data_IF_063518313878
#
_entry.id   IF_063518313878
#
_cell.length_a   1.000
_cell.length_b   1.000
_cell.length_c   1.000
_cell.angle_alpha   90.00
_cell.angle_beta   90.00
_cell.angle_gamma   90.00
#
_symmetry.space_group_name_H-M   'P 1'
#
loop_
_entity.id
_entity.type
_entity.pdbx_description
1 polymer ?
#
# COMPACT_ATOMS: atom_id res chain seq x y z
N UNK A 1 -18.96 -6.70 18.55
CA UNK A 1 -18.56 -7.17 17.58
C UNK A 1 -18.55 -8.55 16.88
N UNK A 2 -19.92 -9.21 16.25
CA UNK A 2 -20.44 -10.54 15.75
C UNK A 2 -19.72 -11.13 15.83
N UNK A 3 -19.37 -12.43 15.73
CA UNK A 3 -18.09 -13.83 15.39
C UNK A 3 -18.02 -13.48 13.62
N UNK A 4 -19.02 -13.48 12.92
CA UNK A 4 -19.13 -13.50 11.96
C UNK A 4 -18.58 -12.35 10.68
N UNK A 5 -18.58 -11.38 11.86
CA UNK A 5 -17.79 -10.31 10.65
C UNK A 5 -16.75 -9.97 10.80
N UNK A 6 -15.91 -10.73 12.07
CA UNK A 6 -14.20 -11.06 12.08
C UNK A 6 -14.03 -12.00 10.73
N UNK A 7 -14.63 -13.10 10.93
CA UNK A 7 -13.93 -14.05 9.58
C UNK A 7 -14.17 -13.57 8.61
N UNK A 8 -15.26 -12.92 8.18
CA UNK A 8 -14.98 -11.64 6.67
C UNK A 8 -14.17 -11.11 6.36
N UNK A 9 -13.58 -10.19 7.58
CA UNK A 9 -12.87 -9.59 7.57
C UNK A 9 -11.21 -10.11 7.24
N UNK A 10 -11.36 -11.33 7.92
CA UNK A 10 -10.04 -12.22 8.04
C UNK A 10 -9.97 -12.71 6.20
N UNK A 11 -11.43 -13.33 5.52
CA UNK A 11 -10.80 -13.88 4.35
C UNK A 11 -10.86 -12.85 3.59
N UNK A 12 -11.59 -11.33 3.62
CA UNK A 12 -10.89 -10.75 2.73
C UNK A 12 -9.66 -9.93 2.78
N UNK A 13 -8.89 -10.24 4.09
CA UNK A 13 -7.74 -9.83 4.48
C UNK A 13 -6.76 -10.35 3.49
N UNK A 14 -6.88 -11.78 3.36
CA UNK A 14 -6.32 -12.88 2.96
C UNK A 14 -6.49 -12.51 1.08
N UNK A 15 -7.61 -12.33 0.86
CA UNK A 15 -7.85 -11.95 -0.96
C UNK A 15 -7.23 -10.99 -1.31
N UNK A 16 -7.04 -9.55 -0.39
CA UNK A 16 -6.66 -9.00 -1.11
C UNK A 16 -5.22 -8.87 -0.80
N UNK A 17 -4.34 -9.69 0.23
CA UNK A 17 -3.54 -9.52 0.07
C UNK A 17 -2.39 -11.06 -0.72
N UNK A 18 -3.36 -11.77 -1.12
CA UNK A 18 -2.80 -12.68 -2.89
C UNK A 18 -3.36 -11.81 -3.52
N UNK A 19 -4.40 -11.27 -3.98
CA UNK A 19 -4.10 -9.74 -5.08
C UNK A 19 -3.17 -8.88 -5.31
N UNK A 20 -2.81 -8.46 -4.32
CA UNK A 20 -1.75 -7.39 -3.99
C UNK A 20 0.11 -8.08 -4.62
N UNK A 21 -0.37 -9.19 -4.19
CA UNK A 21 0.79 -10.45 -4.93
C UNK A 21 0.76 -10.51 -5.76
N UNK A 22 -0.24 -10.96 -6.59
CA UNK A 22 -0.53 -11.07 -8.07
C UNK A 22 -0.11 -9.88 -8.98
N UNK A 23 -0.61 -8.88 -8.44
CA UNK A 23 -0.39 -7.90 -8.85
C UNK A 23 1.29 -7.23 -9.01
N UNK A 24 2.31 -7.83 -8.07
CA UNK A 24 3.41 -7.84 -7.87
C UNK A 24 4.04 -8.78 -8.58
N UNK A 25 3.13 -9.37 -9.20
CA UNK A 25 4.53 -10.30 -10.40
C UNK A 25 4.15 -9.82 -11.92
N UNK A 26 3.25 -8.64 -12.30
CA UNK A 26 3.77 -7.85 -13.09
C UNK A 26 5.84 -7.31 -13.33
N UNK A 27 6.02 -7.78 -14.46
CA UNK A 27 7.44 -7.52 -14.77
C UNK A 27 8.02 -6.39 -14.93
N UNK A 28 9.18 -5.64 -14.06
CA UNK A 28 9.67 -4.67 -13.80
C UNK A 28 9.83 -3.90 -15.40
N UNK A 29 8.86 -3.55 -15.73
CA UNK A 29 9.14 -2.58 -17.04
C UNK A 29 10.19 -1.12 -17.23
N UNK A 30 10.11 -0.55 -15.95
CA UNK A 30 10.78 0.71 -15.61
C UNK A 30 12.09 0.41 -14.50
N UNK A 31 12.60 -0.58 -14.59
CA UNK A 31 13.84 -1.17 -13.58
C UNK A 31 13.65 -1.00 -12.43
N UNK A 32 14.51 -0.56 -11.47
CA UNK A 32 14.19 -0.12 -9.92
C UNK A 32 13.15 1.05 -9.97
N UNK A 33 12.59 1.16 -11.10
CA UNK A 33 11.77 3.23 -10.94
C UNK A 33 10.18 2.13 -11.08
N UNK A 34 10.07 1.31 -10.91
CA UNK A 34 8.69 0.33 -11.49
C UNK A 34 8.04 0.59 -10.20
N UNK A 35 6.89 1.13 -10.65
CA UNK A 35 5.46 1.26 -9.68
C UNK A 35 5.32 -0.11 -9.22
N UNK A 36 4.47 0.14 -7.69
CA UNK A 36 4.47 -0.85 -6.97
C UNK A 36 2.72 -1.59 -7.16
N UNK A 37 2.15 -1.90 -7.74
CA UNK A 37 1.14 -1.84 -8.57
C UNK A 37 0.31 -2.91 -7.39
N UNK A 38 1.04 -3.98 -6.66
CA UNK A 38 0.21 -4.47 -5.06
C UNK A 38 -0.40 -3.27 -4.56
N UNK A 39 0.50 -2.47 -3.90
CA UNK A 39 0.07 -1.05 -3.05
C UNK A 39 -1.51 -0.77 -3.40
N UNK A 40 -1.99 -0.88 -4.67
CA UNK A 40 -3.69 -0.90 -4.85
C UNK A 40 -4.60 -1.09 -4.71
N UNK A 41 -4.72 -2.56 -4.45
CA UNK A 41 -5.84 -3.69 -3.57
C UNK A 41 -5.15 -3.09 -2.07
N UNK A 42 -4.01 -3.09 -1.28
CA UNK A 42 -3.89 -2.86 0.01
C UNK A 42 -4.48 -1.50 0.11
N UNK A 43 -4.27 -0.13 -0.02
CA UNK A 43 -4.60 1.09 0.04
C UNK A 43 -6.36 1.09 -0.02
N UNK A 44 -7.13 0.43 -1.50
CA UNK A 44 -8.26 -0.01 -1.34
C UNK A 44 -8.94 -0.58 -0.28
N UNK A 45 -8.45 -1.79 0.35
CA UNK A 45 -8.81 -2.43 1.34
C UNK A 45 -8.45 -1.94 2.59
N UNK A 46 -7.49 -1.20 3.18
CA UNK A 46 -7.14 -0.58 4.16
C UNK A 46 -8.37 0.59 4.57
N UNK A 47 -8.87 1.30 3.33
CA UNK A 47 -10.13 2.54 2.97
C UNK A 47 -11.42 1.77 3.43
N UNK A 48 -11.19 0.38 3.45
CA UNK A 48 -12.85 -0.46 3.08
C UNK A 48 -13.09 -1.02 4.69
N UNK A 49 -11.77 -1.34 5.12
CA UNK A 49 -12.03 -2.22 6.65
C UNK A 49 -11.32 -2.07 7.59
N UNK A 50 -10.39 -0.46 6.94
CA UNK A 50 -9.38 -0.26 8.65
C UNK A 50 -8.27 -0.22 8.71
N UNK A 51 -7.54 0.52 9.60
CA UNK A 51 -6.40 0.60 9.61
C UNK A 51 -5.25 -0.86 10.13
N UNK A 52 -6.53 -2.01 11.13
CA UNK A 52 -5.96 -3.23 11.70
C UNK A 52 -5.82 -4.33 10.65
N UNK A 53 -7.40 -4.32 9.85
CA UNK A 53 -7.18 -4.91 8.96
C UNK A 53 -5.78 -4.89 7.67
N UNK A 54 -5.90 -3.89 7.52
CA UNK A 54 -5.05 -2.77 6.47
C UNK A 54 -3.52 -3.42 6.62
N UNK A 55 -3.05 -3.05 7.99
CA UNK A 55 -1.87 -3.20 8.26
C UNK A 55 -1.40 -5.03 8.15
N UNK A 56 -2.76 -6.03 8.79
CA UNK A 56 -2.12 -7.26 8.60
C UNK A 56 -2.33 -7.72 7.50
N UNK A 57 -3.51 -7.10 6.19
CA UNK A 57 -3.01 -7.22 4.68
C UNK A 57 -1.73 -7.30 4.23
N UNK A 58 -1.02 -5.88 4.82
CA UNK A 58 0.32 -5.62 4.37
C UNK A 58 1.60 -6.72 5.22
N UNK A 59 1.30 -7.39 6.01
CA UNK A 59 2.29 -7.95 6.67
C UNK A 59 2.38 -9.64 5.80
N UNK A 60 1.05 -9.48 5.40
CA UNK A 60 0.70 -11.22 4.79
C UNK A 60 1.41 -10.74 3.17
N UNK A 61 1.04 -9.96 2.49
CA UNK A 61 1.80 -9.18 1.69
C UNK A 61 2.77 -9.64 1.80
N UNK A 62 3.83 -9.05 2.39
CA UNK A 62 5.39 -8.69 2.74
C UNK A 62 5.98 -10.38 2.75
N UNK A 63 4.97 -11.08 3.54
CA UNK A 63 6.15 -12.34 3.97
C UNK A 63 5.31 -13.08 2.57
N UNK A 64 4.19 -12.96 1.64
CA UNK A 64 4.26 -13.46 0.50
C UNK A 64 5.34 -13.39 -0.83
N UNK A 65 6.04 -12.25 -0.32
CA UNK A 65 7.39 -12.28 -1.22
C UNK A 65 8.41 -13.18 -0.60
N UNK A 66 8.77 -13.84 0.37
CA UNK A 66 9.63 -14.89 0.59
C UNK A 66 8.91 -16.22 0.57
N UNK A 67 8.01 -16.51 0.54
CA UNK A 67 7.23 -17.51 -0.26
C UNK A 67 7.43 -17.92 -1.69
N UNK A 68 7.07 -17.01 -2.58
CA UNK A 68 7.24 -17.15 -3.74
C UNK A 68 8.85 -16.85 -4.26
N UNK A 69 9.83 -16.58 -3.38
CA UNK A 69 10.83 -16.31 -3.84
C UNK A 69 11.33 -15.52 -4.59
N UNK A 70 10.28 -13.86 -4.27
CA UNK A 70 10.42 -12.77 -4.86
C UNK A 70 11.16 -11.66 -3.89
N UNK A 71 12.10 -11.86 -3.05
CA UNK A 71 12.93 -11.45 -1.92
C UNK A 71 14.18 -10.93 -2.91
N UNK A 72 14.99 -9.71 -2.72
CA UNK A 72 16.35 -10.10 -2.93
C UNK A 72 16.75 -9.36 -1.37
N UNK A 73 17.88 -10.28 -1.08
CA UNK A 73 18.43 -10.60 0.19
C UNK A 73 19.50 -9.72 0.43
N UNK A 74 19.75 -8.97 0.82
CA UNK A 74 21.20 -8.63 1.50
C UNK A 74 21.86 -8.57 3.05
N UNK A 75 20.68 -8.50 3.93
CA UNK A 75 21.04 -8.80 5.11
C UNK A 75 19.78 -8.90 5.48
N UNK A 76 19.27 -9.69 7.21
CA UNK A 76 18.34 -9.50 7.75
C UNK A 76 17.47 -8.35 7.83
N UNK A 77 18.34 -7.28 8.16
CA UNK A 77 17.76 -5.67 8.29
C UNK A 77 17.55 -5.10 7.41
N UNK A 78 17.63 -5.02 6.42
CA UNK A 78 17.69 -5.13 5.27
C UNK A 78 15.91 -5.86 4.72
N UNK A 79 16.12 -6.99 5.04
CA UNK A 79 14.38 -7.47 4.37
C UNK A 79 13.31 -7.49 5.32
N UNK A 80 13.97 -6.63 6.77
CA UNK A 80 12.85 -6.34 7.89
C UNK A 80 12.06 -5.16 7.51
N UNK A 81 13.29 -4.47 7.01
CA UNK A 81 12.63 -2.60 6.55
C UNK A 81 11.80 -3.04 5.26
N UNK A 82 12.31 -3.72 4.56
CA UNK A 82 11.62 -3.30 3.25
C UNK A 82 10.49 -4.28 2.68
N UNK A 83 10.55 -5.81 3.51
CA UNK A 83 9.14 -6.51 3.38
C UNK A 83 8.35 -6.28 4.76
N UNK A 84 8.67 -6.07 5.49
CA UNK A 84 8.05 -6.09 6.66
C UNK A 84 7.51 -3.91 6.66
N UNK A 85 8.75 -3.47 7.20
CA UNK A 85 7.80 -2.71 7.63
C UNK A 85 7.03 -1.68 6.63
N UNK A 86 7.50 -1.50 5.34
CA UNK A 86 7.60 -0.89 4.09
C UNK A 86 6.25 -1.79 4.06
N UNK A 87 6.03 -3.16 3.93
CA UNK A 87 4.41 -3.14 3.56
C UNK A 87 2.99 -3.23 4.44
N UNK A 88 3.66 -3.03 5.66
CA UNK A 88 2.86 -3.26 6.82
C UNK A 88 2.15 -1.63 6.79
N UNK A 89 2.97 -0.90 6.15
CA UNK A 89 2.67 0.58 6.38
C UNK A 89 1.15 0.95 5.07
N UNK A 90 1.32 0.05 4.22
CA UNK A 90 0.01 0.36 3.47
C UNK A 90 -1.54 0.29 4.25
N UNK A 91 -1.15 0.00 4.94
CA UNK A 91 -2.82 -0.58 6.42
C UNK A 91 -2.44 0.94 6.82
N UNK A 92 -1.64 2.07 6.77
CA UNK A 92 -1.86 3.52 7.54
C UNK A 92 -3.34 4.18 6.48
N UNK A 93 -3.16 3.79 5.51
CA UNK A 93 -4.52 4.77 4.38
C UNK A 93 -5.78 4.87 4.90
N UNK A 94 -5.90 3.12 6.12
CA UNK A 94 -6.73 3.36 6.58
C UNK A 94 -7.34 4.15 8.27
N UNK A 95 -6.35 4.68 8.67
CA UNK A 95 -7.21 6.16 9.52
C UNK A 95 -7.79 6.58 9.25
N UNK A 96 -7.96 7.18 8.17
CA UNK A 96 -9.00 8.30 7.31
C UNK A 96 -10.60 7.03 6.99
N UNK A 97 -10.17 5.64 7.03
CA UNK A 97 -11.42 4.88 6.90
C UNK A 97 -12.95 5.03 7.30
N UNK A 98 -12.85 5.09 8.72
CA UNK A 98 -14.26 5.84 9.28
C UNK A 98 -14.59 7.29 8.91
N UNK A 99 -14.29 8.34 8.94
CA UNK A 99 -14.58 9.31 8.16
C UNK A 99 -15.14 9.39 7.03
N UNK A 100 -14.46 8.55 6.22
CA UNK A 100 -14.45 8.64 4.44
C UNK A 100 -15.46 7.52 4.34
N UNK A 101 -16.00 6.45 5.26
CA UNK A 101 -17.58 5.82 4.38
C UNK A 101 -18.11 7.12 5.31
N UNK A 102 -18.22 7.98 6.49
CA UNK A 102 -18.96 8.68 6.93
C UNK A 102 -19.26 9.96 5.50
N UNK A 103 -18.36 9.98 4.99
CA UNK A 103 -18.60 11.01 4.24
C UNK A 103 -19.12 10.14 2.66
N UNK A 104 -18.77 9.29 2.22
CA UNK A 104 -19.49 8.33 1.09
C UNK A 104 -21.51 8.25 1.49
N UNK A 105 -21.50 7.87 2.41
CA UNK A 105 -22.45 7.45 3.40
C UNK A 105 -23.62 8.88 3.33
N UNK A 106 -22.97 10.07 3.41
CA UNK A 106 -23.94 11.71 3.50
C UNK A 106 -23.79 11.95 1.65
N UNK A 107 -23.17 11.07 0.77
CA UNK A 107 -22.98 11.72 -0.81
C UNK A 107 -22.17 12.65 -0.82
N UNK A 108 -21.41 13.13 0.22
CA UNK A 108 -20.22 13.85 0.20
C UNK A 108 -18.92 13.54 -0.58
N UNK A 109 -18.85 13.29 -2.01
CA UNK A 109 -17.88 12.67 -2.68
C UNK A 109 -16.80 13.45 -2.69
N UNK A 110 -16.65 14.76 -2.61
CA UNK A 110 -15.48 15.64 -2.67
C UNK A 110 -14.89 15.36 -1.57
N UNK A 111 -15.48 15.48 -0.08
CA UNK A 111 -15.10 15.03 0.87
C UNK A 111 -14.58 13.54 1.41
N UNK A 112 -15.06 12.84 0.26
CA UNK A 112 -15.03 10.98 0.31
C UNK A 112 -13.41 11.10 -0.36
N UNK A 113 -13.15 11.39 -1.47
CA UNK A 113 -12.18 11.99 -2.49
C UNK A 113 -10.72 12.48 -1.55
N UNK A 114 -11.01 13.42 -0.64
CA UNK A 114 -10.38 14.37 0.00
C UNK A 114 -9.75 13.14 1.18
N UNK A 115 -10.35 12.90 1.84
CA UNK A 115 -10.11 11.80 2.82
C UNK A 115 -9.60 10.73 2.56
N UNK A 116 -10.10 9.61 1.44
CA UNK A 116 -9.04 8.56 1.08
C UNK A 116 -7.92 8.93 0.00
N UNK A 117 -7.87 10.14 -0.77
CA UNK A 117 -6.73 10.69 -0.61
C UNK A 117 -5.62 11.24 0.09
N UNK A 118 -5.83 11.66 1.25
CA UNK A 118 -5.01 11.64 2.33
C UNK A 118 -4.51 10.35 2.74
N UNK A 119 -5.33 9.67 2.94
CA UNK A 119 -4.67 7.74 3.62
C UNK A 119 -3.91 7.44 2.82
N UNK A 120 -3.91 7.47 0.99
CA UNK A 120 -2.91 6.97 -0.06
C UNK A 120 -1.71 7.96 0.20
N UNK A 121 -1.96 9.15 0.37
CA UNK A 121 -0.72 9.82 0.74
C UNK A 121 0.25 9.14 1.72
N UNK A 122 -0.50 9.30 2.80
CA UNK A 122 0.22 8.98 4.43
C UNK A 122 1.01 7.49 4.32
N UNK A 123 -0.01 6.37 3.56
CA UNK A 123 0.95 5.09 3.35
C UNK A 123 2.03 4.74 2.77
N UNK A 124 1.64 5.74 1.42
CA UNK A 124 2.66 5.78 0.14
C UNK A 124 3.85 6.28 0.49
N UNK A 125 3.83 7.37 1.13
CA UNK A 125 5.10 8.26 1.94
C UNK A 125 5.78 7.41 2.93
N UNK A 126 5.12 6.87 3.73
CA UNK A 126 5.77 6.25 5.45
C UNK A 126 6.46 5.17 3.99
N UNK A 127 5.80 4.13 3.42
CA UNK A 127 6.35 3.30 2.60
C UNK A 127 7.63 3.40 2.67
N UNK A 128 7.59 4.42 1.69
CA UNK A 128 8.89 4.98 0.54
C UNK A 128 9.79 5.72 1.30
N UNK A 129 9.35 6.11 2.30
CA UNK A 129 10.80 6.52 3.67
C UNK A 129 11.26 5.45 4.43
N UNK A 130 10.40 3.69 4.25
CA UNK A 130 11.30 2.94 4.94
C UNK A 130 12.11 2.25 3.45
N UNK A 131 12.06 2.19 2.46
CA UNK A 131 12.94 1.87 1.48
C UNK A 131 13.61 3.31 0.91
N UNK A 132 13.73 4.58 1.47
CA UNK A 132 14.54 5.62 0.85
C UNK A 132 15.56 4.84 1.94
N UNK A 133 15.31 4.57 3.24
CA UNK A 133 16.01 4.61 4.16
C UNK A 133 17.51 2.97 4.05
N UNK A 134 16.50 2.18 3.83
CA UNK A 134 17.15 0.64 3.11
C UNK A 134 17.96 1.22 1.87
N UNK A 135 17.53 2.08 0.97
CA UNK A 135 18.01 2.24 -0.33
C UNK A 135 19.80 3.02 0.29
N UNK A 136 19.49 3.96 1.23
CA UNK A 136 20.80 4.86 2.02
C UNK A 136 22.02 3.71 2.53
N UNK A 137 21.59 2.74 3.52
CA UNK A 137 22.20 2.19 4.00
C UNK A 137 22.59 0.48 3.41
N UNK A 138 21.77 -0.15 2.80
CA UNK A 138 22.20 -1.22 1.95
C UNK A 138 22.10 -1.36 0.58
N UNK A 139 21.80 -0.20 -0.37
CA UNK A 139 22.38 -0.28 -1.73
C UNK A 139 23.25 1.20 -2.24
N UNK A 140 23.81 1.49 -1.35
CA UNK A 140 24.71 2.56 -1.71
C UNK A 140 25.70 2.22 -2.71
N UNK A 141 26.05 0.78 -3.42
CA UNK A 141 26.97 0.59 -3.77
C UNK A 141 27.03 0.20 -5.26
N UNK A 142 25.08 0.39 -5.30
CA UNK A 142 24.83 0.54 -6.93
C UNK A 142 24.18 1.73 -7.62
N UNK A 143 25.14 2.89 -6.21
CA UNK A 143 24.89 4.24 -7.05
C UNK A 143 26.05 4.53 -7.88
N UNK A 144 25.63 5.26 -9.26
CA UNK A 144 26.37 5.80 -10.21
C UNK A 144 27.61 6.42 -9.46
N UNK A 145 28.88 6.61 -10.43
CA UNK A 145 29.99 7.03 -9.91
C UNK A 145 29.57 8.44 -9.50
N UNK A 146 30.34 9.35 -8.71
CA UNK A 146 29.46 10.71 -8.74
C UNK A 146 28.68 10.61 -7.68
N UNK A 147 27.70 9.93 -7.44
CA UNK A 147 26.40 10.36 -7.17
C UNK A 147 26.61 9.51 -5.48
N UNK A 148 25.36 10.41 -4.41
CA UNK A 148 25.61 10.23 -3.27
C UNK A 148 24.71 8.87 -3.03
N UNK A 149 24.91 8.25 -2.02
CA UNK A 149 23.92 7.15 -1.66
C UNK A 149 22.42 7.63 -1.90
N UNK A 150 22.16 8.66 -0.62
CA UNK A 150 21.22 9.91 -0.43
C UNK A 150 20.59 10.46 -1.33
N UNK A 151 21.08 10.83 -2.66
CA UNK A 151 20.51 11.18 -4.12
C UNK A 151 20.26 9.72 -4.96
N UNK A 152 20.67 8.95 -4.86
CA UNK A 152 20.77 7.59 -5.51
C UNK A 152 19.37 7.16 -4.75
N UNK A 153 18.87 7.05 -3.57
CA UNK A 153 17.93 6.02 -3.16
C UNK A 153 16.86 7.44 -3.30
N UNK A 154 17.09 8.42 -2.68
CA UNK A 154 15.88 9.90 -2.86
C UNK A 154 15.16 9.45 -4.47
N UNK A 155 16.10 9.19 -6.12
CA UNK A 155 15.73 9.35 -7.40
C UNK A 155 15.14 7.85 -7.32
N UNK A 156 15.61 6.66 -7.03
CA UNK A 156 14.82 5.32 -7.24
C UNK A 156 13.39 5.64 -6.99
N UNK A 157 13.70 5.37 -5.41
CA UNK A 157 12.70 5.67 -5.02
C UNK A 157 11.63 6.58 -4.66
N UNK A 158 12.05 7.65 -4.66
CA UNK A 158 11.23 8.90 -5.16
C UNK A 158 10.44 9.04 -6.01
N UNK A 159 11.16 8.70 -7.45
CA UNK A 159 10.36 8.43 -8.76
C UNK A 159 8.59 7.07 -8.52
N UNK A 160 9.74 6.10 -8.30
CA UNK A 160 8.88 4.74 -7.67
C UNK A 160 7.47 4.92 -6.58
N UNK A 161 7.81 5.60 -6.01
CA UNK A 161 6.70 6.12 -4.49
C UNK A 161 5.65 6.80 -5.68
N UNK A 162 6.15 7.94 -6.52
CA UNK A 162 5.64 8.93 -7.15
C UNK A 162 4.76 7.99 -8.26
N UNK A 163 5.31 7.48 -9.04
CA UNK A 163 4.51 6.45 -10.03
C UNK A 163 3.53 5.62 -9.12
N UNK A 164 3.88 5.12 -7.84
CA UNK A 164 3.13 3.91 -7.02
C UNK A 164 1.65 4.95 -6.86
N UNK A 165 1.54 6.27 -6.47
CA UNK A 165 0.62 6.82 -5.56
C UNK A 165 -0.40 7.32 -6.93
N UNK A 166 0.78 7.49 -8.41
CA UNK A 166 -0.29 8.43 -9.41
C UNK A 166 -0.84 6.56 -9.72
N UNK A 167 -0.74 5.58 -9.76
CA UNK A 167 -1.92 4.95 -10.09
C UNK A 167 -2.91 4.36 -8.75
N UNK A 168 -2.56 4.04 -7.79
CA UNK A 168 -3.67 4.37 -6.26
C UNK A 168 -4.49 5.70 -6.68
N UNK A 169 -4.28 6.74 -6.45
CA UNK A 169 -4.87 7.95 -6.79
C UNK A 169 -5.74 7.35 -8.29
N UNK A 170 -5.56 7.17 -9.11
CA UNK A 170 -6.48 6.83 -10.50
C UNK A 170 -7.52 5.72 -10.08
N UNK A 171 -6.95 4.81 -9.10
CA UNK A 171 -7.91 3.69 -8.88
C UNK A 171 -8.58 3.84 -7.69
N UNK A 172 -8.30 5.19 -6.99
CA UNK A 172 -9.64 5.60 -5.37
C UNK A 172 -10.56 6.14 -6.62
N UNK A 173 -10.19 7.47 -7.61
CA UNK A 173 -11.31 8.27 -8.30
C UNK A 173 -12.25 7.41 -8.64
N UNK A 174 -11.70 6.63 -9.50
CA UNK A 174 -12.83 5.60 -10.16
C UNK A 174 -13.52 4.53 -9.74
N UNK A 175 -12.74 4.38 -8.19
CA UNK A 175 -13.80 3.69 -7.98
C UNK A 175 -15.10 4.08 -6.86
N UNK A 176 -14.44 5.19 -6.03
CA UNK A 176 -14.96 6.18 -5.19
C UNK A 176 -16.36 6.56 -6.20
N UNK A 177 -16.26 7.13 -7.32
CA UNK A 177 -16.77 7.47 -8.40
C UNK A 177 -18.17 6.88 -9.00
N UNK A 178 -17.46 5.42 -9.52
CA UNK A 178 -18.21 4.50 -10.37
C UNK A 178 -18.73 3.61 -9.44
N UNK A 179 -18.13 3.22 -8.35
CA UNK A 179 -18.33 2.01 -7.40
C UNK A 179 -18.78 2.29 -6.03
N UNK A 180 -19.07 3.18 -5.13
CA UNK A 180 -18.48 3.62 -3.92
C UNK A 180 -19.32 2.73 -2.94
N UNK A 181 -20.36 2.04 -3.38
CA UNK A 181 -20.60 0.62 -2.41
C UNK A 181 -19.70 -0.48 -2.13
N UNK A 182 -18.68 -0.52 -3.20
CA UNK A 182 -17.57 -1.03 -2.75
C UNK A 182 -16.03 -0.76 -1.46
N UNK A 183 -16.75 1.03 -0.95
CA UNK A 183 -16.13 0.48 0.11
C UNK A 183 -16.79 0.52 1.70
N UNK A 184 -18.54 0.25 1.33
CA UNK A 184 -19.78 0.34 2.54
C UNK A 184 -19.51 -1.26 2.56
N UNK A 185 -19.43 -2.16 3.21
CA UNK A 185 -19.55 -3.30 4.03
C UNK A 185 -21.23 -3.16 4.38
N UNK A 186 -21.51 -4.41 4.03
CA UNK A 186 -23.11 -4.34 4.77
C UNK A 186 -22.94 -3.79 5.76
N UNK A 187 -22.85 -4.17 6.95
CA UNK A 187 -22.81 -3.24 8.36
C UNK A 187 -22.64 -1.77 8.69
N UNK A 188 -21.98 -1.03 7.19
CA UNK A 188 -21.67 0.37 7.26
C UNK A 188 -23.07 0.91 7.02
N UNK A 189 -24.22 0.14 6.13
CA UNK A 189 -25.40 0.61 5.70
C UNK A 189 -26.12 1.23 7.15
N UNK A 190 -26.10 2.24 7.28
CA UNK A 190 -27.74 3.18 8.19
C UNK A 190 -28.60 2.85 7.88
#
# INVERSE_FOLDING_TARGET
>A
MSKNNNTTCLIETAIFAALAMALSMIPDFASWFTPSFGAIPLILFALRRGTKYGLFAGLIWGLLHFVLSKVYYLSLSQVFIEYILAFISMGLAGVFSAKFKDALSSSSKTKALSLALSGAILATFVRYVWHYIAGVIFWASYAPKGMSATLYSLSVNGTAGLLTLFFVVISIIILVISYPSFFLPKKWKK
#
